data_IF_982348998254
#
_entry.id   IF_982348998254
#
_cell.length_a   1.000
_cell.length_b   1.000
_cell.length_c   1.000
_cell.angle_alpha   90.00
_cell.angle_beta   90.00
_cell.angle_gamma   90.00
#
_symmetry.space_group_name_H-M   'P 1'
#
loop_
_entity.id
_entity.type
_entity.pdbx_description
1 polymer ?
#
# COMPACT_ATOMS: atom_id res chain seq x y z
N UNK A 1 23.28 -6.40 9.03
CA UNK A 1 22.84 -6.21 7.98
C UNK A 1 21.60 -6.89 7.44
N UNK A 2 20.17 -7.13 7.55
CA UNK A 2 19.46 -7.77 7.19
C UNK A 2 18.85 -7.65 5.94
N UNK A 3 19.48 -8.21 5.16
CA UNK A 3 19.02 -8.15 3.67
C UNK A 3 17.47 -9.07 3.22
N UNK A 4 16.27 -8.18 3.10
CA UNK A 4 15.35 -9.31 2.60
C UNK A 4 14.87 -8.91 1.00
N UNK A 5 14.89 -9.94 0.26
CA UNK A 5 14.35 -9.79 -1.02
C UNK A 5 12.75 -10.38 -1.17
N UNK A 6 12.08 -9.36 -1.23
CA UNK A 6 10.74 -9.56 -1.85
C UNK A 6 10.14 -9.54 -3.22
N UNK A 7 10.96 -11.03 -3.58
CA UNK A 7 10.26 -11.32 -4.71
C UNK A 7 8.48 -11.33 -5.08
N UNK A 8 8.07 -10.67 -5.06
CA UNK A 8 6.75 -10.40 -6.14
C UNK A 8 6.58 -9.81 -7.32
N UNK A 9 6.26 -10.84 -8.34
CA UNK A 9 5.65 -10.35 -9.16
C UNK A 9 6.35 -8.80 -10.84
N UNK A 10 6.81 -7.87 -9.93
CA UNK A 10 6.69 -6.52 -10.85
C UNK A 10 7.43 -5.64 -9.90
N UNK A 11 8.47 -5.93 -8.28
CA UNK A 11 9.11 -4.89 -7.84
C UNK A 11 9.56 -5.63 -7.47
N UNK A 12 11.39 -5.93 -7.41
CA UNK A 12 12.53 -5.94 -6.59
C UNK A 12 13.21 -4.57 -6.38
N UNK A 13 12.43 -3.96 -5.19
CA UNK A 13 12.97 -2.60 -4.77
C UNK A 13 14.67 -2.62 -4.08
N UNK A 14 15.34 -2.97 -4.63
CA UNK A 14 16.76 -2.55 -4.77
C UNK A 14 17.97 -3.58 -5.13
N UNK A 15 17.33 -4.31 -6.21
CA UNK A 15 18.33 -5.40 -6.66
C UNK A 15 18.82 -4.45 -7.87
N UNK A 16 19.92 -3.26 -8.19
CA UNK A 16 20.77 -3.01 -9.51
C UNK A 16 20.51 -4.03 -10.35
N UNK A 17 20.27 -3.88 -11.57
CA UNK A 17 20.23 -5.04 -12.76
C UNK A 17 21.87 -5.34 -12.66
N UNK A 18 22.70 -6.02 -12.12
CA UNK A 18 23.94 -6.19 -13.00
C UNK A 18 24.27 -8.06 -12.79
N UNK A 19 23.55 -8.14 -12.51
CA UNK A 19 23.18 -9.92 -12.76
C UNK A 19 22.91 -10.01 -13.74
N UNK A 20 23.95 -11.37 -14.60
CA UNK A 20 23.18 -12.14 -15.95
C UNK A 20 21.68 -12.13 -15.60
N UNK A 21 20.43 -12.47 -16.75
CA UNK A 21 19.19 -13.20 -15.89
C UNK A 21 18.91 -14.29 -16.04
N UNK A 22 18.24 -14.46 -14.30
CA UNK A 22 18.01 -15.59 -13.87
C UNK A 22 16.40 -15.46 -14.68
N UNK A 23 16.48 -16.73 -15.59
CA UNK A 23 15.15 -17.76 -15.96
C UNK A 23 14.15 -17.65 -15.12
N UNK A 24 13.41 -16.49 -14.48
CA UNK A 24 12.46 -16.01 -13.67
C UNK A 24 11.24 -16.25 -15.04
N UNK A 25 10.89 -17.58 -14.75
CA UNK A 25 9.19 -17.77 -15.90
C UNK A 25 7.92 -17.07 -15.17
N UNK A 26 8.28 -16.34 -13.31
CA UNK A 26 6.84 -15.86 -13.28
C UNK A 26 6.79 -14.36 -14.19
N UNK A 27 8.14 -13.66 -13.99
CA UNK A 27 8.40 -12.62 -14.79
C UNK A 27 7.77 -12.23 -16.16
N UNK A 28 7.49 -13.45 -17.05
CA UNK A 28 7.52 -13.51 -18.37
C UNK A 28 5.45 -13.74 -18.47
N UNK A 29 4.91 -13.76 -17.65
CA UNK A 29 3.36 -13.79 -17.90
C UNK A 29 2.76 -12.19 -18.23
N UNK A 30 2.80 -11.32 -16.45
CA UNK A 30 2.50 -9.92 -17.18
C UNK A 30 2.97 -9.42 -17.94
N UNK A 31 4.33 -9.10 -17.97
CA UNK A 31 5.46 -7.79 -18.76
C UNK A 31 4.79 -8.59 -20.23
N UNK A 32 4.83 -9.96 -20.47
CA UNK A 32 4.56 -10.19 -21.98
C UNK A 32 3.03 -9.77 -22.15
N UNK A 33 2.09 -9.87 -20.91
CA UNK A 33 0.77 -9.37 -21.39
C UNK A 33 0.80 -7.48 -21.55
N UNK A 34 1.15 -7.16 -20.73
CA UNK A 34 1.56 -5.89 -20.78
C UNK A 34 2.09 -5.29 -22.07
N UNK A 35 3.21 -6.00 -22.26
CA UNK A 35 3.98 -5.15 -23.45
C UNK A 35 3.18 -5.97 -24.99
N UNK A 36 2.76 -6.99 -24.91
CA UNK A 36 2.00 -7.70 -26.29
C UNK A 36 0.62 -7.01 -26.15
N UNK A 37 -0.13 -7.87 -26.11
CA UNK A 37 -1.97 -7.44 -26.63
C UNK A 37 -2.31 -6.30 -25.81
N UNK A 38 -1.98 -6.17 -24.57
CA UNK A 38 -2.28 -4.68 -24.24
C UNK A 38 -1.57 -3.55 -24.71
N UNK A 39 -0.58 -3.69 -25.34
CA UNK A 39 0.05 -2.24 -25.74
C UNK A 39 -0.58 -2.00 -27.19
N UNK A 40 -0.99 -3.08 -27.87
CA UNK A 40 -1.61 -2.80 -29.04
C UNK A 40 -3.16 -2.57 -28.89
N UNK A 41 -3.84 -3.46 -27.90
CA UNK A 41 -5.28 -2.69 -27.63
C UNK A 41 -5.33 -1.34 -27.22
N UNK A 42 -4.17 -0.81 -26.35
CA UNK A 42 -4.53 0.25 -25.69
C UNK A 42 -3.82 1.69 -26.71
N UNK A 43 -3.87 1.07 -27.56
CA UNK A 43 -2.74 2.07 -28.63
C UNK A 43 -1.34 2.66 -28.41
N UNK A 44 -1.18 1.97 -27.72
CA UNK A 44 0.21 2.54 -26.74
C UNK A 44 1.59 1.78 -27.14
N UNK A 45 1.67 0.69 -28.51
CA UNK A 45 2.74 0.07 -28.97
C UNK A 45 3.47 1.30 -29.75
N UNK A 46 3.41 1.98 -29.65
CA UNK A 46 4.70 3.29 -30.30
C UNK A 46 5.89 3.86 -29.28
N UNK A 47 5.23 3.81 -27.66
CA UNK A 47 5.70 4.19 -26.27
C UNK A 47 6.70 3.23 -25.75
N UNK A 48 7.46 4.17 -25.00
CA UNK A 48 8.08 2.97 -23.87
C UNK A 48 7.58 1.99 -23.77
N UNK A 49 8.27 1.06 -23.88
CA UNK A 49 8.07 -0.77 -23.33
C UNK A 49 7.72 -0.43 -21.76
N UNK A 50 6.46 -1.38 -21.96
CA UNK A 50 5.51 -1.43 -20.00
C UNK A 50 7.07 -1.76 -18.88
N UNK A 51 7.21 -0.88 -17.69
CA UNK A 51 8.50 -1.07 -17.01
C UNK A 51 9.67 -0.80 -17.04
N UNK A 52 9.84 -0.39 -18.15
CA UNK A 52 11.42 0.09 -19.17
C UNK A 52 12.16 1.39 -18.30
N UNK A 53 10.73 2.15 -17.72
CA UNK A 53 11.65 3.04 -16.90
C UNK A 53 11.55 3.69 -15.37
N UNK A 54 11.32 2.19 -14.95
CA UNK A 54 11.46 1.85 -13.11
C UNK A 54 12.68 2.43 -12.74
N UNK A 55 14.01 1.62 -13.08
CA UNK A 55 14.84 2.10 -12.38
C UNK A 55 15.42 3.34 -12.28
N UNK A 56 15.47 4.22 -13.73
CA UNK A 56 16.06 5.51 -14.21
C UNK A 56 14.84 6.18 -13.12
N UNK A 57 13.56 6.08 -12.70
CA UNK A 57 12.98 7.30 -12.08
C UNK A 57 13.40 7.04 -10.49
N UNK A 58 13.21 5.76 -10.45
CA UNK A 58 13.71 4.94 -8.84
C UNK A 58 14.83 6.16 -8.63
N UNK A 59 16.20 6.10 -9.25
CA UNK A 59 17.03 6.75 -8.98
C UNK A 59 17.23 8.18 -8.90
N UNK A 60 16.12 8.81 -10.02
CA UNK A 60 15.73 10.33 -9.94
C UNK A 60 15.33 10.72 -9.00
N UNK A 61 14.83 10.13 -8.04
CA UNK A 61 13.83 10.22 -7.00
C UNK A 61 14.71 9.82 -5.18
N UNK A 62 15.51 9.26 -5.28
CA UNK A 62 16.27 8.54 -4.21
C UNK A 62 16.76 9.41 -3.20
N UNK A 63 16.84 10.80 -3.63
CA UNK A 63 17.03 12.15 -2.75
C UNK A 63 15.32 12.40 -1.81
N UNK A 64 14.82 12.01 -2.53
CA UNK A 64 13.06 11.86 -1.46
C UNK A 64 12.94 10.61 -0.66
N UNK A 65 14.06 9.93 -0.97
CA UNK A 65 13.44 8.56 -0.06
C UNK A 65 13.82 9.09 1.44
N UNK A 66 12.51 8.56 2.05
CA UNK A 66 12.80 8.65 3.75
C UNK A 66 13.00 10.33 4.37
N UNK A 67 12.43 11.05 3.37
CA UNK A 67 11.59 12.37 3.67
C UNK A 67 10.41 12.41 4.28
N UNK A 68 10.65 13.33 4.98
CA UNK A 68 9.30 13.07 6.61
C UNK A 68 8.05 13.78 5.38
N UNK A 69 6.62 13.35 5.24
CA UNK A 69 5.68 13.57 4.99
C UNK A 69 4.74 14.09 6.05
N UNK A 70 5.17 14.10 7.25
CA UNK A 70 4.12 14.71 8.49
C UNK A 70 3.54 16.05 8.21
N UNK A 71 4.48 16.64 7.68
CA UNK A 71 3.89 18.37 7.54
C UNK A 71 2.48 18.15 7.05
N UNK A 72 2.82 17.87 5.55
CA UNK A 72 1.56 17.23 4.38
C UNK A 72 0.29 16.83 5.02
N UNK A 73 0.65 15.54 5.79
CA UNK A 73 -0.47 14.47 6.90
C UNK A 73 -1.37 15.77 7.74
N UNK A 74 -0.14 16.82 8.56
CA UNK A 74 -1.10 17.75 9.39
C UNK A 74 -1.75 18.95 8.87
N UNK A 75 -1.34 19.03 7.38
CA UNK A 75 -2.40 20.42 6.59
C UNK A 75 -3.31 19.93 5.96
N UNK A 76 -3.46 18.84 5.68
CA UNK A 76 -4.46 18.03 5.54
C UNK A 76 -5.59 17.72 6.35
N UNK A 77 -5.12 17.22 7.45
CA UNK A 77 -6.12 17.18 8.59
C UNK A 77 -6.57 18.54 9.16
N UNK A 78 -5.62 19.46 9.28
CA UNK A 78 -6.03 21.02 9.71
C UNK A 78 -6.85 21.90 8.98
N UNK A 79 -6.58 21.69 7.69
CA UNK A 79 -6.31 22.84 6.70
C UNK A 79 -7.84 22.56 5.53
N UNK A 80 -7.62 20.90 5.74
CA UNK A 80 -8.76 20.73 4.70
C UNK A 80 -10.24 19.90 5.35
N UNK A 81 -11.09 19.52 4.56
CA UNK A 81 -12.18 18.49 4.79
C UNK A 81 -12.33 17.39 4.08
N UNK A 82 -10.89 16.32 3.62
CA UNK A 82 -10.79 15.22 3.18
C UNK A 82 -10.56 14.43 4.49
N UNK A 83 -11.26 13.01 4.16
CA UNK A 83 -11.27 11.93 4.48
C UNK A 83 -9.85 11.25 4.35
N UNK A 84 -9.11 11.08 5.25
CA UNK A 84 -7.70 10.41 5.86
C UNK A 84 -8.02 9.14 6.19
N UNK A 85 -8.18 7.96 5.46
CA UNK A 85 -7.77 6.38 5.09
C UNK A 85 -6.37 5.63 5.29
N UNK A 86 -5.68 5.36 5.80
CA UNK A 86 -4.92 4.61 6.42
C UNK A 86 -4.97 3.20 6.78
N UNK A 87 -4.09 2.04 5.55
CA UNK A 87 -4.11 0.94 6.29
C UNK A 87 -2.83 0.32 6.27
N UNK A 88 -3.26 -0.49 7.15
CA UNK A 88 -1.32 -1.21 6.55
C UNK A 88 -1.59 -3.12 7.08
N UNK A 89 -0.66 -3.97 6.35
CA UNK A 89 -0.86 -4.93 6.34
C UNK A 89 0.22 -5.66 8.04
N UNK A 90 -0.66 -6.31 8.96
CA UNK A 90 -0.33 -6.78 9.55
C UNK A 90 1.59 -7.50 9.23
N UNK A 91 1.52 -8.31 8.06
CA UNK A 91 2.82 -9.04 8.04
C UNK A 91 3.63 -7.60 7.14
N UNK A 92 3.60 -6.74 7.07
CA UNK A 92 4.27 -5.90 6.19
C UNK A 92 5.87 -5.42 7.19
N UNK A 93 6.80 -5.93 6.70
CA UNK A 93 8.49 -5.50 6.88
C UNK A 93 8.66 -4.23 6.55
N UNK A 94 8.46 -3.79 5.44
CA UNK A 94 9.07 -2.67 4.97
C UNK A 94 8.09 -1.27 5.56
N UNK A 95 6.93 -1.14 5.53
CA UNK A 95 6.08 -0.12 6.06
C UNK A 95 5.58 -0.80 7.41
N UNK A 96 6.36 -1.52 8.18
CA UNK A 96 5.91 -2.08 9.77
C UNK A 96 4.59 -1.61 10.04
N UNK A 97 3.83 -2.32 10.81
CA UNK A 97 2.87 -1.79 11.66
C UNK A 97 3.01 -1.29 12.73
N UNK A 98 4.49 -1.64 13.75
CA UNK A 98 4.67 -0.83 14.87
C UNK A 98 5.24 -0.03 14.78
N UNK A 99 5.59 0.63 13.45
CA UNK A 99 6.07 1.97 13.56
C UNK A 99 5.32 3.11 12.76
N UNK A 100 4.15 2.41 11.98
CA UNK A 100 2.88 3.16 11.76
C UNK A 100 2.31 3.57 13.21
N UNK A 101 1.82 2.12 13.96
CA UNK A 101 1.13 2.39 15.15
C UNK A 101 1.97 3.66 16.13
N UNK A 102 3.39 3.70 16.14
CA UNK A 102 4.47 4.78 16.42
C UNK A 102 3.89 5.97 16.52
N UNK A 103 4.15 6.21 15.06
CA UNK A 103 4.12 7.61 14.32
C UNK A 103 2.61 8.62 14.53
N UNK A 104 1.45 7.00 14.19
CA UNK A 104 0.11 7.72 15.02
C UNK A 104 -0.49 8.28 16.12
N UNK A 105 0.53 7.48 17.22
CA UNK A 105 0.50 7.98 18.55
C UNK A 105 1.08 9.60 18.48
N UNK A 106 2.34 9.32 17.67
CA UNK A 106 2.20 10.54 17.93
C UNK A 106 2.03 11.71 17.56
N UNK A 107 1.25 12.00 16.61
CA UNK A 107 0.56 12.72 15.30
C UNK A 107 -0.96 12.95 16.57
N UNK A 108 -1.31 11.78 17.00
CA UNK A 108 -2.90 12.37 17.79
C UNK A 108 -2.50 12.70 19.02
N UNK A 109 -1.04 11.96 19.56
CA UNK A 109 -1.35 12.70 21.05
C UNK A 109 -1.23 14.58 22.21
N UNK A 110 -1.04 15.08 20.68
CA UNK A 110 -1.49 16.73 21.44
C UNK A 110 -2.88 16.95 20.68
N UNK A 111 -3.34 15.65 20.00
CA UNK A 111 -5.11 15.99 19.36
C UNK A 111 -6.12 15.49 20.82
N UNK A 112 -6.10 15.74 22.24
CA UNK A 112 -6.73 15.53 23.35
C UNK A 112 -8.25 15.33 22.93
N UNK A 113 -8.92 15.23 21.95
CA UNK A 113 -10.57 15.83 22.04
C UNK A 113 -11.01 14.24 21.51
N UNK A 114 -10.12 13.41 21.31
CA UNK A 114 -10.44 12.59 20.81
C UNK A 114 -9.36 10.79 21.54
N UNK A 115 -9.84 10.18 22.13
CA UNK A 115 -9.88 8.89 22.52
C UNK A 115 -10.19 7.60 21.17
N UNK A 116 -9.05 6.72 20.82
CA UNK A 116 -8.97 6.50 19.56
C UNK A 116 -9.92 4.90 19.91
N UNK A 117 -11.05 4.29 18.80
CA UNK A 117 -11.59 3.42 18.97
C UNK A 117 -11.47 2.86 18.18
N UNK A 118 -11.08 1.58 18.49
CA UNK A 118 -10.63 0.08 17.97
C UNK A 118 -11.50 -1.14 17.84
N UNK A 119 -12.08 -0.97 16.50
CA UNK A 119 -13.17 -2.42 16.56
C UNK A 119 -12.87 -3.19 15.75
N UNK A 120 -13.09 -4.23 16.12
CA UNK A 120 -12.75 -5.35 15.07
C UNK A 120 -13.68 -5.86 13.88
N UNK A 121 -13.57 -6.56 12.37
CA UNK A 121 -14.36 -6.10 11.47
C UNK A 121 -14.00 -7.95 10.81
N UNK A 122 -15.18 -7.98 10.41
CA UNK A 122 -15.76 -9.34 10.04
C UNK A 122 -16.10 -9.01 7.95
N UNK A 123 -16.11 -9.37 7.07
CA UNK A 123 -16.30 -9.20 5.68
C UNK A 123 -17.12 -10.58 5.14
N UNK A 124 -18.20 -10.33 4.30
CA UNK A 124 -19.11 -10.89 3.93
C UNK A 124 -18.43 -11.68 2.40
N UNK A 125 -18.32 -12.68 2.57
CA UNK A 125 -17.40 -13.27 1.51
C UNK A 125 -16.13 -13.43 1.86
N UNK A 126 -15.92 -13.11 3.06
CA UNK A 126 -14.32 -13.82 3.33
C UNK A 126 -14.25 -15.06 4.49
N UNK A 127 -13.33 -15.23 5.10
CA UNK A 127 -13.84 -16.48 6.23
C UNK A 127 -15.03 -16.34 6.67
N UNK A 128 -16.29 -16.56 6.50
CA UNK A 128 -17.55 -16.48 7.42
C UNK A 128 -16.97 -16.71 9.31
N UNK A 129 -17.56 -15.38 10.24
CA UNK A 129 -16.61 -15.30 11.02
C UNK A 129 -15.07 -15.21 11.73
N UNK A 130 -14.47 -15.07 10.94
CA UNK A 130 -13.35 -14.27 10.68
C UNK A 130 -12.70 -12.92 10.81
N UNK A 131 -12.18 -12.58 11.68
CA UNK A 131 -12.10 -11.00 11.80
C UNK A 131 -10.71 -10.97 10.69
N UNK A 132 -11.22 -10.12 9.86
CA UNK A 132 -10.00 -9.50 8.98
C UNK A 132 -9.02 -8.39 9.02
N UNK A 133 -9.55 -7.69 10.57
CA UNK A 133 -9.26 -6.63 10.42
C UNK A 133 -9.24 -5.63 11.77
N UNK A 134 -9.08 -4.74 11.85
CA UNK A 134 -9.13 -3.67 12.83
C UNK A 134 -9.61 -2.29 12.75
N UNK A 135 -10.30 -1.54 12.63
CA UNK A 135 -10.55 0.04 12.52
C UNK A 135 -10.58 0.38 13.35
N UNK A 136 -9.44 1.53 13.48
CA UNK A 136 -9.42 2.15 14.52
C UNK A 136 -9.54 3.79 13.78
N UNK A 137 -10.38 4.44 14.47
CA UNK A 137 -10.93 5.98 14.40
C UNK A 137 -10.31 6.91 15.13
N UNK A 138 -9.48 7.84 14.93
CA UNK A 138 -8.38 8.86 15.51
C UNK A 138 -9.46 10.13 15.75
N UNK A 139 -10.36 10.24 14.88
CA UNK A 139 -11.33 11.64 14.85
C UNK A 139 -12.42 11.39 14.06
N UNK A 140 -13.27 11.83 13.63
CA UNK A 140 -13.81 12.29 12.18
C UNK A 140 -13.91 11.63 11.15
N UNK A 141 -12.52 12.19 10.83
CA UNK A 141 -11.83 12.31 9.18
C UNK A 141 -10.85 11.34 8.78
N UNK A 142 -10.21 10.29 10.31
CA UNK A 142 -8.92 9.59 10.31
C UNK A 142 -9.16 8.66 10.57
N UNK A 143 -9.05 7.38 9.98
CA UNK A 143 -9.15 6.19 10.55
C UNK A 143 -8.48 5.57 9.77
N UNK A 144 -7.57 4.57 10.38
CA UNK A 144 -6.49 3.61 10.49
C UNK A 144 -7.26 1.89 9.94
N UNK A 145 -7.04 1.03 9.57
CA UNK A 145 -7.14 -0.01 9.30
C UNK A 145 -5.65 -1.16 9.60
N UNK A 146 -5.67 -2.06 10.29
CA UNK A 146 -5.28 -2.87 10.30
C UNK A 146 -5.29 -4.05 9.70
N UNK A 147 -5.02 -4.71 8.89
CA UNK A 147 -5.50 -6.18 7.63
C UNK A 147 -4.78 -7.26 8.35
N UNK A 148 -5.08 -8.22 8.48
CA UNK A 148 -4.58 -9.48 9.09
C UNK A 148 -4.68 -10.14 7.81
N UNK A 149 -3.51 -10.92 8.06
CA UNK A 149 -2.87 -12.08 6.85
C UNK A 149 -2.66 -11.33 5.63
N UNK A 150 -2.35 -10.31 5.57
CA UNK A 150 -1.90 -9.27 4.65
C UNK A 150 -0.44 -8.57 4.85
N UNK A 151 0.61 -8.70 3.78
CA UNK A 151 1.45 -7.87 3.60
C UNK A 151 1.54 -6.59 3.00
N UNK A 152 2.58 -6.22 2.56
CA UNK A 152 3.19 -4.84 1.81
C UNK A 152 1.46 -4.58 1.26
N UNK A 153 1.07 -5.48 0.04
CA UNK A 153 0.16 -5.73 -0.61
C UNK A 153 -1.36 -6.05 -0.32
N UNK A 154 -1.58 -5.25 -0.06
CA UNK A 154 -2.72 -5.32 0.95
C UNK A 154 -4.13 -6.15 0.03
N UNK A 155 -4.11 -5.38 -0.93
CA UNK A 155 -5.42 -5.66 -2.02
C UNK A 155 -5.05 -7.04 -2.80
N UNK A 156 -4.03 -7.15 -2.59
CA UNK A 156 -3.55 -8.71 -3.49
C UNK A 156 -3.14 -9.69 -1.95
N UNK A 157 -2.91 -9.95 -0.98
CA UNK A 157 -3.06 -10.59 -0.24
C UNK A 157 -4.43 -10.42 0.81
N UNK A 158 -5.42 -9.63 0.86
CA UNK A 158 -6.80 -9.67 1.32
C UNK A 158 -7.80 -8.98 0.69
N UNK A 159 -7.96 -9.23 -0.72
CA UNK A 159 -9.06 -8.55 -1.58
C UNK A 159 -10.42 -8.20 -0.90
N UNK A 160 -10.94 -9.06 -0.10
CA UNK A 160 -12.10 -9.09 0.61
C UNK A 160 -12.09 -7.86 1.83
N UNK A 161 -11.20 -7.73 2.56
CA UNK A 161 -11.01 -6.78 3.46
C UNK A 161 -10.82 -5.39 2.73
N UNK A 162 -9.98 -5.03 1.80
CA UNK A 162 -9.61 -3.68 0.97
C UNK A 162 -10.89 -3.83 0.43
N UNK A 163 -11.93 -4.56 -0.04
CA UNK A 163 -13.15 -4.03 -0.84
C UNK A 163 -13.82 -3.55 0.31
N UNK A 164 -14.17 -4.05 1.46
CA UNK A 164 -14.64 -3.57 2.94
C UNK A 164 -14.43 -2.34 3.20
N UNK A 165 -12.87 -2.07 3.31
CA UNK A 165 -12.66 -0.64 3.41
C UNK A 165 -13.16 0.52 2.21
N UNK A 166 -12.96 0.27 1.05
CA UNK A 166 -13.66 0.87 0.01
C UNK A 166 -14.90 1.04 0.13
N UNK A 167 -15.96 -0.18 0.42
CA UNK A 167 -16.88 0.26 -0.08
C UNK A 167 -17.54 1.15 1.26
N UNK A 168 -16.90 1.58 2.74
CA UNK A 168 -17.05 2.02 3.72
C UNK A 168 -17.00 3.42 3.83
N UNK A 169 -15.97 4.18 2.50
CA UNK A 169 -15.54 5.05 2.64
C UNK A 169 -16.01 5.96 1.37
N UNK A 170 -16.23 4.97 -0.23
CA UNK A 170 -16.67 5.60 -1.40
C UNK A 170 -18.40 5.12 -1.24
N UNK A 171 -18.59 6.42 -1.40
CA UNK A 171 -20.25 6.37 -1.10
C UNK A 171 -20.41 5.26 -2.41
N UNK A 172 -21.54 4.61 -2.41
CA UNK A 172 -22.08 3.74 -2.94
C UNK A 172 -22.64 4.26 -4.55
N UNK A 173 -22.43 4.21 -5.57
CA UNK A 173 -22.84 4.61 -6.58
C UNK A 173 -23.81 3.58 -6.93
#
# INVERSE_FOLDING_TARGET
SIFLVLEYGETLWWYSDTGPPRIAELHSSLQRLMRGPVSHTLGIADKPLWGSQRTVVFDALSDDFLQSSIETVERLLNETTIELVLFSGQLDLITCLPGTLAWMNRLFKKRTEFVPRQEAFTVDGGLNGVIEGYRTAYNERFTHYTVLRAGHMVPADNPSAMEHILQNHIGRY
#
